data_IF_893254509164
#
_entry.id   IF_893254509164
#
_cell.length_a   1.000
_cell.length_b   1.000
_cell.length_c   1.000
_cell.angle_alpha   90.00
_cell.angle_beta   90.00
_cell.angle_gamma   90.00
#
_symmetry.space_group_name_H-M   'P 1'
#
loop_
_entity.id
_entity.type
_entity.pdbx_description
1 polymer ?
#
# COMPACT_ATOMS: atom_id res chain seq x y z
N UNK A 1 -19.75 8.51 2.49
CA UNK A 1 -18.40 9.53 2.97
C UNK A 1 -17.27 9.10 4.01
N UNK A 2 -16.51 8.78 3.90
CA UNK A 2 -15.28 8.35 4.80
C UNK A 2 -14.71 9.91 4.99
N UNK A 3 -14.67 10.33 6.53
CA UNK A 3 -13.78 11.75 6.58
C UNK A 3 -12.58 11.43 6.05
N UNK A 4 -11.73 12.54 5.38
CA UNK A 4 -10.19 12.59 5.12
C UNK A 4 -9.77 12.11 6.12
N UNK A 5 -8.44 11.48 6.00
CA UNK A 5 -7.11 11.35 7.25
C UNK A 5 -6.80 12.63 8.00
N UNK A 6 -7.32 12.43 9.12
CA UNK A 6 -6.58 13.46 9.72
C UNK A 6 -5.26 13.63 9.72
N UNK A 7 -5.02 14.85 8.88
CA UNK A 7 -3.16 14.96 8.77
C UNK A 7 -2.61 15.13 10.10
N UNK A 8 -1.92 13.74 10.21
CA UNK A 8 -1.30 12.81 11.60
C UNK A 8 -0.04 12.65 10.64
N UNK A 9 1.06 13.48 10.93
CA UNK A 9 2.40 13.26 10.26
C UNK A 9 2.39 11.48 10.31
N UNK A 10 3.03 10.25 9.63
CA UNK A 10 3.28 9.36 9.68
C UNK A 10 4.16 9.14 11.04
N UNK A 11 4.02 8.39 11.97
CA UNK A 11 4.66 7.82 13.14
C UNK A 11 6.09 7.30 12.78
N UNK A 12 7.49 8.25 12.49
CA UNK A 12 8.42 8.08 12.78
C UNK A 12 8.88 6.97 13.09
N UNK A 13 8.58 6.40 14.78
CA UNK A 13 9.00 5.04 14.88
C UNK A 13 8.27 3.84 14.17
N UNK A 14 7.23 3.62 13.45
CA UNK A 14 6.81 3.05 13.02
C UNK A 14 7.58 2.93 11.77
N UNK A 15 8.32 3.11 10.87
CA UNK A 15 9.07 3.32 9.92
C UNK A 15 10.49 2.72 10.41
N UNK A 16 11.07 3.12 11.76
CA UNK A 16 11.95 2.95 12.02
C UNK A 16 12.09 1.20 12.66
N UNK A 17 11.08 1.12 13.17
CA UNK A 17 10.47 -0.18 13.99
C UNK A 17 10.57 -1.53 11.97
N UNK A 18 9.92 -0.72 11.19
CA UNK A 18 9.36 -1.66 9.69
C UNK A 18 10.79 -1.92 8.95
N UNK A 19 11.60 -0.93 9.54
CA UNK A 19 13.25 -1.02 8.73
C UNK A 19 13.79 -1.99 9.56
N UNK A 20 13.85 -2.20 10.51
CA UNK A 20 14.66 -2.79 11.34
C UNK A 20 14.19 -4.47 11.22
N UNK A 21 13.05 -4.69 10.70
CA UNK A 21 12.22 -5.93 10.74
C UNK A 21 12.66 -6.67 9.21
N UNK A 22 12.48 -5.31 8.55
CA UNK A 22 12.45 -6.03 6.94
C UNK A 22 14.52 -5.68 6.92
N UNK A 23 15.27 -5.15 7.37
CA UNK A 23 16.73 -5.97 7.38
C UNK A 23 16.76 -6.81 8.32
N UNK A 24 16.56 -7.12 9.24
CA UNK A 24 16.45 -8.55 9.83
C UNK A 24 15.96 -9.96 8.86
N UNK A 25 14.76 -9.82 8.45
CA UNK A 25 14.33 -10.77 7.25
C UNK A 25 15.22 -10.68 5.95
N UNK A 26 16.04 -9.56 5.52
CA UNK A 26 16.61 -9.53 4.07
C UNK A 26 18.13 -10.45 4.62
N UNK A 27 18.79 -10.27 6.05
CA UNK A 27 20.05 -10.81 6.27
C UNK A 27 19.97 -12.40 6.26
N UNK A 28 18.41 -12.66 6.44
CA UNK A 28 18.25 -13.91 6.49
C UNK A 28 18.02 -14.64 4.82
N UNK A 29 17.97 -14.20 3.89
CA UNK A 29 17.84 -14.21 2.72
C UNK A 29 15.92 -14.47 1.85
N UNK A 30 15.11 -13.24 2.58
CA UNK A 30 14.41 -13.29 2.30
C UNK A 30 13.82 -12.23 1.75
N UNK A 31 13.36 -12.22 0.20
CA UNK A 31 13.03 -10.90 -0.34
C UNK A 31 12.13 -10.83 -0.35
N UNK A 32 11.68 -9.36 -0.11
CA UNK A 32 10.15 -8.79 0.78
C UNK A 32 9.85 -7.86 -0.43
N UNK A 33 8.70 -7.56 -0.92
CA UNK A 33 7.89 -7.38 -1.75
C UNK A 33 6.74 -6.57 -1.07
N UNK A 34 6.83 -4.86 -0.32
CA UNK A 34 6.00 -4.01 0.00
C UNK A 34 4.76 -3.75 -1.24
N UNK A 35 3.59 -4.11 -0.57
CA UNK A 35 2.29 -3.72 -1.33
C UNK A 35 1.71 -2.95 -0.95
N UNK A 36 1.25 -2.07 -1.13
CA UNK A 36 -0.08 -1.17 -0.58
C UNK A 36 -1.18 -1.50 -0.60
N UNK A 37 -2.58 -1.50 0.21
CA UNK A 37 -3.28 -2.09 -0.14
C UNK A 37 -4.19 -1.56 -1.03
N UNK A 38 -5.33 -2.32 -1.23
CA UNK A 38 -6.66 -2.16 -2.15
C UNK A 38 -7.17 -0.31 -1.84
N UNK A 39 -7.16 0.16 -2.64
CA UNK A 39 -7.73 1.89 -2.38
C UNK A 39 -9.34 1.76 -2.99
N UNK A 40 -9.89 2.57 -2.42
CA UNK A 40 -11.02 3.52 -2.91
C UNK A 40 -10.98 4.39 -4.10
N UNK A 41 -11.34 4.62 -4.72
CA UNK A 41 -10.81 5.77 -5.51
C UNK A 41 -11.09 6.93 -5.37
N UNK A 42 -12.33 7.38 -4.64
CA UNK A 42 -12.89 8.87 -4.19
C UNK A 42 -11.70 9.29 -2.84
N UNK A 43 -11.59 8.39 -2.07
CA UNK A 43 -10.76 7.63 -0.80
C UNK A 43 -9.27 8.35 -1.18
N UNK A 44 -8.79 8.05 -2.35
CA UNK A 44 -7.48 8.05 -2.64
C UNK A 44 -6.91 9.36 -2.66
N UNK A 45 -7.96 10.31 -3.71
CA UNK A 45 -7.98 11.47 -3.89
C UNK A 45 -8.20 12.26 -3.20
N UNK A 46 -9.26 11.97 -1.69
CA UNK A 46 -9.01 12.79 -1.07
C UNK A 46 -7.65 12.72 0.12
N UNK A 47 -7.02 11.66 0.01
CA UNK A 47 -5.93 10.83 0.81
C UNK A 47 -4.71 11.37 0.14
N UNK A 48 -4.17 11.70 -1.18
CA UNK A 48 -2.97 11.63 -2.10
C UNK A 48 -2.24 12.33 -1.17
N UNK A 49 -2.09 13.36 -0.99
CA UNK A 49 -0.72 13.73 0.29
C UNK A 49 -0.69 13.59 1.65
N UNK A 50 -1.31 12.62 1.76
CA UNK A 50 -0.72 11.73 3.09
C UNK A 50 -0.43 10.29 2.38
N UNK A 51 -0.75 9.20 1.26
CA UNK A 51 -0.51 8.72 0.60
C UNK A 51 1.41 8.37 -0.14
N UNK A 52 0.92 10.08 -0.77
CA UNK A 52 2.38 11.06 -1.23
C UNK A 52 3.83 10.89 -0.08
N UNK A 53 3.45 11.30 1.04
CA UNK A 53 4.36 11.51 1.92
C UNK A 53 4.37 10.04 3.04
N UNK A 54 3.74 9.27 2.60
CA UNK A 54 3.96 7.75 3.18
C UNK A 54 4.82 7.07 2.30
N UNK A 55 4.58 7.05 1.05
CA UNK A 55 5.46 6.63 -0.58
C UNK A 55 7.19 6.56 -0.42
N UNK A 56 6.94 8.61 0.11
CA UNK A 56 8.28 9.18 0.26
C UNK A 56 9.32 8.93 1.69
N UNK A 57 8.91 8.42 2.53
CA UNK A 57 9.06 8.02 3.65
C UNK A 57 9.51 6.29 3.43
N UNK A 58 8.90 5.54 2.74
CA UNK A 58 9.20 4.04 2.05
C UNK A 58 10.14 4.48 1.70
N UNK A 59 10.65 5.16 0.76
CA UNK A 59 11.52 5.34 0.00
C UNK A 59 12.91 5.81 0.41
N UNK A 60 13.14 6.68 1.64
CA UNK A 60 13.77 7.13 2.57
C UNK A 60 14.37 6.39 3.39
N UNK A 61 14.08 5.41 3.64
CA UNK A 61 14.13 4.22 4.45
C UNK A 61 14.75 2.91 3.62
N UNK A 62 14.47 3.20 2.46
CA UNK A 62 15.48 2.02 1.43
C UNK A 62 14.07 1.26 1.09
N UNK A 63 12.92 1.10 1.10
CA UNK A 63 11.91 0.23 1.49
C UNK A 63 10.57 0.51 0.76
N UNK A 64 10.93 1.03 -0.67
CA UNK A 64 9.65 1.87 -1.47
C UNK A 64 8.73 0.75 -1.37
N UNK A 65 7.21 1.17 -2.16
CA UNK A 65 6.63 0.05 -2.31
C UNK A 65 6.45 -0.64 -3.74
N UNK A 66 6.86 -1.50 -3.76
CA UNK A 66 7.08 -2.52 -5.00
C UNK A 66 6.00 -2.14 -6.36
N UNK A 67 4.60 -1.77 -6.11
CA UNK A 67 3.90 -0.97 -7.19
C UNK A 67 2.98 0.01 -6.60
N UNK A 68 3.55 1.07 -6.81
CA UNK A 68 3.17 2.30 -6.59
C UNK A 68 1.06 2.41 -6.39
N UNK A 69 1.27 3.41 -5.05
CA UNK A 69 -0.33 3.16 -4.69
C UNK A 69 -1.25 3.54 -5.84
N UNK A 70 -1.24 4.59 -6.67
CA UNK A 70 -1.87 4.66 -7.83
C UNK A 70 -2.37 3.19 -9.00
N UNK A 71 -1.58 2.36 -8.40
CA UNK A 71 -1.56 0.88 -9.03
C UNK A 71 -2.62 0.06 -8.38
N UNK A 72 -3.11 0.54 -7.43
CA UNK A 72 -3.65 -0.17 -6.60
C UNK A 72 -5.60 0.35 -6.35
N UNK A 73 -5.83 1.14 -7.14
CA UNK A 73 -6.91 1.97 -7.09
C UNK A 73 -8.14 1.09 -7.62
N UNK A 74 -9.25 1.50 -7.18
CA UNK A 74 -10.65 0.56 -7.63
C UNK A 74 -11.48 1.39 -7.38
N UNK A 75 -13.10 1.26 -8.50
CA UNK A 75 -14.16 1.77 -8.30
C UNK A 75 -14.39 2.07 -6.66
N UNK A 76 -15.50 2.67 -6.23
CA UNK A 76 -15.96 2.98 -4.97
C UNK A 76 -17.12 1.71 -5.08
N UNK A 77 -17.73 1.13 -6.24
CA UNK A 77 -18.63 0.07 -6.04
C UNK A 77 -17.65 -1.11 -5.60
N UNK A 78 -16.45 -1.80 -5.77
CA UNK A 78 -15.99 -2.39 -5.64
C UNK A 78 -15.57 -2.68 -3.68
N UNK A 79 -15.99 -1.54 -3.05
CA UNK A 79 -15.64 -1.91 -1.62
C UNK A 79 -16.90 -1.35 -0.89
N UNK A 80 -17.15 -1.96 0.48
CA UNK A 80 -18.27 -3.09 1.44
C UNK A 80 -18.69 -1.98 2.52
N UNK A 81 -16.94 -1.68 3.03
CA UNK A 81 -17.37 -1.31 4.56
C UNK A 81 -16.45 -0.07 4.58
N UNK A 82 -15.07 0.09 4.26
CA UNK A 82 -13.91 1.22 4.01
C UNK A 82 -13.18 0.83 2.81
N UNK A 83 -12.75 2.24 2.39
CA UNK A 83 -11.78 2.44 1.79
C UNK A 83 -10.76 1.50 1.49
N UNK A 84 -10.60 0.60 2.22
CA UNK A 84 -9.27 -1.04 2.00
C UNK A 84 -10.37 -2.27 1.79
N UNK A 85 -11.55 -2.36 2.01
CA UNK A 85 -11.95 -3.79 1.83
C UNK A 85 -13.00 -4.12 0.75
N UNK A 86 -12.03 -4.63 0.00
CA UNK A 86 -12.58 -5.02 -1.51
C UNK A 86 -14.07 -6.23 -0.87
N UNK A 87 -15.01 -6.36 -2.36
CA UNK A 87 -16.03 -7.34 -2.12
C UNK A 87 -15.16 -8.20 -3.30
N UNK A 88 -15.68 -9.61 -3.44
CA UNK A 88 -15.45 -10.36 -4.00
C UNK A 88 -14.73 -10.29 -5.72
N UNK A 89 -15.63 -9.67 -6.35
CA UNK A 89 -14.58 -9.16 -7.09
C UNK A 89 -13.56 -8.49 -7.51
N UNK A 90 -13.63 -7.15 -6.80
CA UNK A 90 -12.63 -6.33 -6.28
C UNK A 90 -11.21 -7.31 -6.04
N UNK A 91 -11.62 -8.55 -5.04
CA UNK A 91 -10.67 -9.01 -4.57
C UNK A 91 -10.02 -9.88 -5.70
N UNK A 92 -10.74 -10.65 -6.34
CA UNK A 92 -10.11 -11.99 -7.59
C UNK A 92 -9.79 -10.68 -8.52
N UNK A 93 -9.74 -9.10 -8.86
CA UNK A 93 -9.25 -8.62 -9.81
C UNK A 93 -7.74 -8.18 -9.33
N UNK A 94 -7.91 -7.35 -7.74
CA UNK A 94 -6.87 -7.20 -6.93
C UNK A 94 -5.51 -8.12 -6.71
N UNK A 95 -6.13 -9.82 -6.41
CA UNK A 95 -5.07 -10.89 -6.67
C UNK A 95 -4.70 -11.20 -8.18
N UNK A 96 -5.52 -10.85 -8.96
CA UNK A 96 -4.68 -10.84 -10.62
C UNK A 96 -4.10 -10.17 -10.64
N UNK A 97 -4.01 -8.87 -10.44
CA UNK A 97 -2.87 -8.11 -11.02
C UNK A 97 -1.92 -8.02 -9.90
N UNK A 98 -1.86 -8.08 -9.09
CA UNK A 98 -0.60 -8.48 -7.89
C UNK A 98 0.37 -9.42 -8.42
N UNK A 99 -0.38 -10.96 -8.39
CA UNK A 99 -0.46 -12.18 -9.53
C UNK A 99 0.46 -11.96 -10.34
N UNK A 100 0.18 -11.11 -11.19
CA UNK A 100 1.02 -10.84 -12.78
C UNK A 100 2.12 -9.66 -12.80
N UNK A 101 1.81 -8.82 -11.54
CA UNK A 101 3.48 -7.97 -11.45
C UNK A 101 3.98 -8.98 -10.65
N UNK A 102 4.26 -10.05 -9.94
CA UNK A 102 5.10 -10.61 -9.39
C UNK A 102 5.89 -11.74 -10.02
N UNK A 103 4.80 -12.35 -10.75
CA UNK A 103 6.05 -12.97 -12.10
C UNK A 103 6.49 -12.54 -12.97
N UNK A 104 6.71 -11.38 -13.37
CA UNK A 104 7.62 -10.16 -14.28
C UNK A 104 9.17 -10.11 -13.12
N UNK A 105 8.79 -10.24 -12.39
CA UNK A 105 10.17 -10.22 -10.99
C UNK A 105 10.42 -11.53 -10.62
N UNK A 106 10.10 -12.03 -11.02
CA UNK A 106 10.51 -13.91 -11.25
C UNK A 106 10.72 -14.27 -12.13
#
# INVERSE_FOLDING_TARGET
DSAPLPMVSPDEKVFIDLKEKISTLSERGVTIFFLPPPYCRSSFQNDSLAINRISESLKAIGFPYYLEPSGCVYPDSMFYDSRYHLIREGVVMHSRKIAGELKRTL
#
